data_IF_341188634487
#
_entry.id   IF_341188634487
#
_cell.length_a   1.000
_cell.length_b   1.000
_cell.length_c   1.000
_cell.angle_alpha   90.00
_cell.angle_beta   90.00
_cell.angle_gamma   90.00
#
_symmetry.space_group_name_H-M   'P 1'
#
loop_
_entity.id
_entity.type
_entity.pdbx_description
1 polymer ?
#
# COMPACT_ATOMS: atom_id res chain seq x y z
N UNK A 1 18.55 61.03 -37.07
CA UNK A 1 17.97 59.91 -37.00
C UNK A 1 17.85 59.92 -35.49
N UNK A 2 16.08 59.37 -35.75
CA UNK A 2 15.65 58.95 -34.32
C UNK A 2 15.47 57.33 -34.59
N UNK A 3 16.00 56.46 -33.54
CA UNK A 3 15.84 55.50 -33.27
C UNK A 3 14.91 54.74 -32.28
N UNK A 4 13.62 54.10 -33.03
CA UNK A 4 12.44 53.39 -32.74
C UNK A 4 13.13 52.58 -31.62
N UNK A 5 12.62 52.73 -30.48
CA UNK A 5 12.60 51.49 -30.03
C UNK A 5 11.62 50.28 -29.89
N UNK A 6 11.49 49.41 -30.52
CA UNK A 6 10.46 48.33 -30.17
C UNK A 6 9.74 47.49 -29.09
N UNK A 7 9.29 47.76 -28.47
CA UNK A 7 9.09 47.22 -27.15
C UNK A 7 8.04 46.07 -27.27
N UNK A 8 8.72 44.98 -27.65
CA UNK A 8 7.94 43.34 -27.87
C UNK A 8 7.33 43.05 -26.21
N UNK A 9 5.75 43.19 -26.23
CA UNK A 9 5.43 43.03 -24.75
C UNK A 9 5.13 41.34 -24.86
N UNK A 10 5.55 40.67 -24.74
CA UNK A 10 5.31 39.10 -24.82
C UNK A 10 4.09 38.28 -23.69
N UNK A 11 2.76 38.59 -24.41
CA UNK A 11 1.68 38.16 -23.55
C UNK A 11 1.56 36.72 -22.82
N UNK A 12 1.99 36.19 -21.83
CA UNK A 12 2.25 35.14 -21.43
C UNK A 12 0.55 35.01 -20.73
N UNK A 13 -0.03 34.22 -21.80
CA UNK A 13 -1.69 33.78 -21.55
C UNK A 13 -0.82 32.24 -20.89
N UNK A 14 -1.14 32.73 -19.33
CA UNK A 14 -1.54 31.39 -18.65
C UNK A 14 -2.91 30.85 -18.92
N UNK A 15 -2.70 29.75 -19.39
CA UNK A 15 -3.51 28.82 -19.60
C UNK A 15 -3.94 28.28 -18.16
N UNK A 16 -4.58 28.82 -17.31
CA UNK A 16 -5.30 28.17 -16.69
C UNK A 16 -6.18 26.57 -16.59
N UNK A 17 -5.48 25.47 -16.51
CA UNK A 17 -6.39 24.11 -17.35
C UNK A 17 -7.14 24.44 -15.71
N UNK A 18 -8.22 24.42 -15.80
CA UNK A 18 -9.30 23.82 -14.62
C UNK A 18 -9.38 22.96 -14.34
N UNK A 19 -8.46 22.47 -13.94
CA UNK A 19 -8.82 20.91 -13.32
C UNK A 19 -10.60 20.87 -12.62
N UNK A 20 -10.79 19.80 -14.09
CA UNK A 20 -12.26 19.69 -13.59
C UNK A 20 -12.12 18.30 -12.71
N UNK A 21 -12.25 18.26 -11.42
CA UNK A 21 -12.13 16.69 -11.02
C UNK A 21 -12.56 15.86 -11.51
N UNK A 22 -11.90 14.88 -12.40
CA UNK A 22 -13.02 13.07 -12.76
C UNK A 22 -13.95 12.93 -12.08
N UNK A 23 -15.29 12.98 -12.89
CA UNK A 23 -16.42 12.42 -11.77
C UNK A 23 -16.22 10.77 -11.92
N UNK A 24 -15.92 10.60 -10.18
CA UNK A 24 -15.48 8.69 -9.69
C UNK A 24 -17.01 8.05 -10.38
N UNK A 25 -18.16 8.72 -11.00
CA UNK A 25 -18.55 7.84 -11.22
C UNK A 25 -19.97 8.73 -12.51
N UNK A 26 -20.02 7.70 -13.37
CA UNK A 26 -21.16 8.57 -14.66
C UNK A 26 -22.54 7.81 -14.71
N UNK A 27 -22.68 7.02 -13.40
CA UNK A 27 -24.11 6.71 -13.38
C UNK A 27 -24.27 6.48 -11.47
N UNK A 28 -25.66 6.14 -10.98
CA UNK A 28 -25.63 6.72 -9.49
C UNK A 28 -26.41 5.00 -9.94
N UNK A 29 -26.11 4.15 -8.47
CA UNK A 29 -26.52 2.82 -7.30
C UNK A 29 -27.39 3.61 -6.10
N UNK A 30 -28.91 3.17 -6.91
CA UNK A 30 -29.81 2.93 -5.67
C UNK A 30 -30.31 1.97 -5.03
N UNK A 31 -29.06 1.01 -5.09
CA UNK A 31 -29.31 -0.14 -4.25
C UNK A 31 -28.54 -0.02 -2.98
N UNK A 32 -28.32 -0.41 -2.03
CA UNK A 32 -27.43 -0.47 -1.02
C UNK A 32 -26.34 -1.36 -1.21
N UNK A 33 -25.28 -0.89 -1.10
CA UNK A 33 -23.84 -1.87 -1.10
C UNK A 33 -23.23 -1.47 0.00
N UNK A 34 -23.07 -2.16 1.20
CA UNK A 34 -22.30 -2.03 1.90
C UNK A 34 -20.82 -2.76 1.71
N UNK A 35 -19.41 -2.73 2.28
CA UNK A 35 -18.74 -2.68 2.74
C UNK A 35 -17.39 -3.16 3.52
N UNK A 36 -16.90 -4.20 3.42
CA UNK A 36 -15.95 -4.14 4.34
C UNK A 36 -14.17 -4.02 4.03
N UNK A 37 -13.42 -3.31 4.49
CA UNK A 37 -12.48 -3.00 3.97
C UNK A 37 -10.72 -2.36 5.25
N UNK A 38 -9.99 -2.67 4.35
CA UNK A 38 -8.42 -1.96 5.52
C UNK A 38 -8.76 -0.88 5.77
N UNK A 39 -8.62 -0.11 6.95
CA UNK A 39 -8.69 1.30 7.48
C UNK A 39 -7.50 1.76 7.16
N UNK A 40 -7.05 1.72 6.55
CA UNK A 40 -5.64 3.15 5.88
C UNK A 40 -6.43 4.02 4.77
N UNK A 41 -5.35 5.03 4.63
CA UNK A 41 -6.10 5.76 3.84
C UNK A 41 -6.05 6.07 2.48
N UNK A 42 -5.22 5.28 1.74
CA UNK A 42 -5.54 4.75 0.57
C UNK A 42 -7.09 3.94 -0.10
N UNK A 43 -7.91 3.45 1.16
CA UNK A 43 -8.84 3.24 1.13
C UNK A 43 -9.81 4.24 1.53
N UNK A 44 -9.36 5.03 2.44
CA UNK A 44 -10.63 6.11 2.52
C UNK A 44 -10.84 6.64 1.44
N UNK A 45 -9.66 7.00 0.60
CA UNK A 45 -9.63 7.58 -0.69
C UNK A 45 -10.39 6.93 -1.51
N UNK A 46 -10.13 5.39 -1.31
CA UNK A 46 -11.07 4.42 -2.74
C UNK A 46 -12.75 4.45 -2.44
N UNK A 47 -12.39 4.50 -1.14
CA UNK A 47 -14.69 4.49 -0.59
C UNK A 47 -15.10 5.03 -0.79
N UNK A 48 -14.39 6.21 -0.55
CA UNK A 48 -15.20 7.79 -0.60
C UNK A 48 -15.55 8.16 -1.92
N UNK A 49 -14.64 7.96 -3.25
CA UNK A 49 -15.19 7.70 -4.92
C UNK A 49 -16.14 6.58 -4.65
N UNK A 50 -16.08 5.88 -4.37
CA UNK A 50 -17.19 4.88 -4.58
C UNK A 50 -18.66 5.65 -3.45
N UNK A 51 -18.48 6.23 -2.76
CA UNK A 51 -19.99 6.75 -2.15
C UNK A 51 -20.65 7.70 -3.44
N UNK A 52 -19.41 8.65 -3.95
CA UNK A 52 -20.23 9.49 -5.29
C UNK A 52 -21.20 8.64 -6.21
N UNK A 53 -21.31 7.39 -6.04
CA UNK A 53 -21.49 6.28 -6.90
C UNK A 53 -23.02 6.02 -6.91
N UNK A 54 -23.25 6.52 -5.81
CA UNK A 54 -24.98 5.90 -4.95
C UNK A 54 -25.13 5.42 -3.48
N UNK A 55 -25.57 4.50 -3.61
CA UNK A 55 -26.04 4.45 -2.18
C UNK A 55 -24.93 3.17 -1.54
N UNK A 56 -23.92 3.48 -1.12
CA UNK A 56 -22.80 3.12 -0.72
C UNK A 56 -22.20 3.31 0.29
N UNK A 57 -22.35 2.29 1.59
CA UNK A 57 -21.76 2.51 3.28
C UNK A 57 -20.27 1.50 3.15
N UNK A 58 -19.26 1.95 2.90
CA UNK A 58 -18.07 1.09 3.40
C UNK A 58 -17.69 1.65 5.43
N UNK A 59 -17.32 0.05 5.52
CA UNK A 59 -16.68 -0.01 7.17
C UNK A 59 -15.25 -0.36 7.11
N UNK A 60 -14.67 0.51 7.42
CA UNK A 60 -13.16 0.50 7.32
C UNK A 60 -12.73 0.54 8.75
N UNK A 61 -11.91 -0.86 8.57
CA UNK A 61 -11.78 -1.17 10.44
C UNK A 61 -9.95 -1.96 9.60
N UNK A 62 -9.01 -1.85 10.64
CA UNK A 62 -7.54 -2.04 10.95
C UNK A 62 -7.37 -3.50 10.93
N UNK A 63 -8.10 -4.38 11.65
CA UNK A 63 -8.50 -5.20 12.00
C UNK A 63 -9.19 -6.21 11.18
N UNK A 64 -9.60 -5.52 10.23
CA UNK A 64 -10.40 -6.42 9.32
C UNK A 64 -10.08 -7.61 8.48
N UNK A 65 -8.71 -8.35 8.36
CA UNK A 65 -8.81 -9.32 8.22
C UNK A 65 -9.26 -10.36 9.29
N UNK A 66 -9.06 -10.05 10.62
CA UNK A 66 -9.62 -11.46 11.50
C UNK A 66 -11.42 -11.22 11.30
N UNK A 67 -11.96 -10.60 10.42
CA UNK A 67 -13.27 -10.53 10.44
C UNK A 67 -13.85 -11.31 9.28
N UNK A 68 -13.25 -10.80 8.22
CA UNK A 68 -13.39 -11.01 6.66
C UNK A 68 -14.07 -11.92 6.57
N UNK A 69 -13.40 -13.48 7.02
CA UNK A 69 -14.22 -14.76 6.31
C UNK A 69 -15.56 -14.79 7.31
N UNK A 70 -15.48 -14.58 8.35
CA UNK A 70 -16.92 -14.91 8.99
C UNK A 70 -17.76 -13.83 8.55
N UNK A 71 -17.57 -12.16 8.27
CA UNK A 71 -18.68 -11.60 8.43
C UNK A 71 -19.11 -11.84 6.31
N UNK A 72 -18.54 -12.42 5.61
CA UNK A 72 -18.52 -12.89 4.23
C UNK A 72 -19.68 -14.38 4.43
N UNK A 73 -19.28 -15.29 5.25
CA UNK A 73 -19.78 -16.78 5.38
C UNK A 73 -21.28 -16.55 5.81
N UNK A 74 -21.75 -15.43 6.67
CA UNK A 74 -22.85 -15.23 7.12
C UNK A 74 -24.05 -15.59 6.05
N UNK A 75 -25.05 -15.28 6.39
CA UNK A 75 -26.39 -16.16 5.77
C UNK A 75 -27.26 -15.11 6.16
N UNK A 76 -27.92 -13.60 5.42
CA UNK A 76 -26.92 -13.54 4.26
C UNK A 76 -25.59 -12.95 4.81
N UNK A 77 -24.85 -12.80 3.75
CA UNK A 77 -23.75 -11.90 4.46
C UNK A 77 -23.78 -10.51 4.94
N UNK A 78 -23.10 -10.06 5.80
CA UNK A 78 -23.02 -9.11 6.73
C UNK A 78 -22.53 -7.80 5.60
N UNK A 79 -21.93 -7.93 4.21
CA UNK A 79 -21.50 -7.15 3.53
C UNK A 79 -21.96 -7.76 2.25
N UNK A 80 -21.99 -6.71 1.48
CA UNK A 80 -22.08 -6.95 -0.51
C UNK A 80 -21.47 -7.41 -1.30
N UNK A 81 -20.03 -6.40 -0.60
CA UNK A 81 -18.44 -6.43 -1.02
C UNK A 81 -17.32 -6.20 -0.21
N UNK A 82 -15.88 -6.97 -0.43
CA UNK A 82 -14.83 -6.65 0.15
C UNK A 82 -14.20 -6.26 0.06
N UNK A 83 -13.08 -5.57 0.91
CA UNK A 83 -11.82 -5.25 0.23
C UNK A 83 -10.97 -6.54 0.34
N UNK A 84 -10.17 -6.85 -0.50
CA UNK A 84 -9.26 -7.97 0.13
C UNK A 84 -7.63 -7.70 -0.95
N UNK A 85 -7.07 -8.34 -0.23
CA UNK A 85 -5.46 -7.98 -0.83
C UNK A 85 -5.03 -9.91 -1.81
N UNK A 86 -3.58 -9.77 -1.98
CA UNK A 86 -2.97 -11.05 -2.50
C UNK A 86 -2.87 -11.79 -0.98
N UNK A 87 -2.91 -11.48 0.73
CA UNK A 87 -2.52 -11.91 1.85
C UNK A 87 -4.12 -12.62 1.99
N UNK A 88 -5.05 -12.24 1.94
CA UNK A 88 -6.51 -12.37 2.33
C UNK A 88 -7.39 -13.33 1.24
N UNK A 89 -6.93 -13.23 -0.10
CA UNK A 89 -8.14 -13.59 -0.42
C UNK A 89 -8.20 -14.65 -0.87
N UNK A 90 -7.28 -15.46 -0.69
CA UNK A 90 -7.07 -17.28 0.18
C UNK A 90 -7.85 -17.79 0.40
N UNK A 91 -7.76 -17.01 1.89
CA UNK A 91 -9.02 -18.04 3.25
C UNK A 91 -9.91 -17.08 2.72
N UNK A 92 -10.87 -16.29 1.99
CA UNK A 92 -12.11 -15.98 1.46
C UNK A 92 -12.63 -16.95 0.48
N UNK A 93 -11.84 -17.59 -0.78
CA UNK A 93 -11.94 -18.00 -1.70
C UNK A 93 -12.08 -19.66 -1.14
N UNK A 94 -11.11 -20.03 -0.33
CA UNK A 94 -11.51 -21.38 0.64
C UNK A 94 -12.47 -21.51 1.32
N UNK A 95 -12.81 -21.08 1.74
CA UNK A 95 -14.11 -20.52 2.34
C UNK A 95 -15.35 -20.71 1.34
N UNK A 96 -15.10 -20.55 0.68
CA UNK A 96 -16.23 -20.44 -0.30
C UNK A 96 -17.05 -18.69 -0.39
N UNK A 97 -16.81 -17.99 -0.06
CA UNK A 97 -17.48 -17.09 0.70
C UNK A 97 -17.90 -15.68 -0.24
N UNK A 98 -16.88 -15.64 -1.75
CA UNK A 98 -17.00 -14.79 -2.98
C UNK A 98 -17.79 -15.44 -3.76
N UNK A 99 -18.00 -14.67 -5.07
CA UNK A 99 -18.87 -15.27 -5.90
C UNK A 99 -17.93 -15.21 -7.30
N UNK A 100 -17.75 -15.31 -8.86
CA UNK A 100 -17.56 -15.32 -9.51
C UNK A 100 -18.05 -14.07 -10.18
N UNK A 101 -17.14 -12.85 -10.95
CA UNK A 101 -17.58 -11.74 -11.30
C UNK A 101 -17.67 -11.50 -13.15
N UNK A 102 -17.20 -12.71 -13.43
CA UNK A 102 -17.50 -13.15 -14.85
C UNK A 102 -18.38 -12.10 -15.81
N UNK A 103 -19.41 -12.37 -15.01
CA UNK A 103 -20.85 -11.74 -15.55
C UNK A 103 -21.08 -10.28 -15.70
N UNK A 104 -20.24 -9.69 -14.54
CA UNK A 104 -20.76 -8.60 -14.08
C UNK A 104 -18.79 -7.58 -15.06
N UNK A 105 -17.71 -8.62 -15.29
CA UNK A 105 -16.80 -7.75 -15.97
C UNK A 105 -17.37 -8.19 -17.44
N UNK A 106 -18.00 -8.98 -17.64
CA UNK A 106 -18.39 -9.13 -19.46
C UNK A 106 -19.41 -7.48 -19.78
N UNK A 107 -20.27 -7.14 -18.80
CA UNK A 107 -21.33 -6.23 -18.72
C UNK A 107 -20.79 -4.88 -18.38
N UNK A 108 -19.83 -4.69 -17.65
CA UNK A 108 -19.30 -3.35 -17.15
C UNK A 108 -18.05 -3.16 -17.66
N UNK A 109 -16.99 -4.40 -17.59
CA UNK A 109 -15.38 -4.41 -17.42
C UNK A 109 -14.43 -4.11 -18.57
N UNK A 110 -15.26 -3.03 -19.75
CA UNK A 110 -14.60 -2.75 -20.43
C UNK A 110 -13.41 -2.21 -20.85
N UNK A 111 -13.67 -1.56 -19.53
CA UNK A 111 -12.39 -0.16 -19.08
C UNK A 111 -11.01 -1.15 -18.23
N UNK A 112 -11.33 -2.32 -17.50
CA UNK A 112 -10.67 -3.38 -17.13
C UNK A 112 -9.55 -3.44 -17.50
N UNK A 113 -8.26 -3.65 -17.16
CA UNK A 113 -6.98 -3.85 -17.77
C UNK A 113 -6.99 -5.30 -17.43
N UNK A 114 -6.19 -6.51 -18.30
CA UNK A 114 -6.17 -7.60 -17.91
C UNK A 114 -5.37 -8.36 -16.90
N UNK A 115 -4.49 -7.56 -16.26
CA UNK A 115 -3.37 -7.37 -15.13
C UNK A 115 -4.38 -6.86 -13.88
N UNK A 116 -6.00 -6.20 -13.84
CA UNK A 116 -6.56 -5.87 -13.06
C UNK A 116 -7.51 -7.66 -12.20
N UNK A 117 -7.76 -8.14 -13.21
CA UNK A 117 -8.71 -8.96 -13.53
C UNK A 117 -8.24 -10.64 -12.48
N UNK A 118 -8.41 -10.67 -11.05
CA UNK A 118 -7.40 -12.03 -10.50
C UNK A 118 -8.74 -12.96 -10.54
N UNK A 119 -7.36 -13.89 -11.75
CA UNK A 119 -7.89 -15.16 -12.32
C UNK A 119 -7.91 -16.28 -11.11
N UNK A 120 -8.63 -17.07 -10.44
CA UNK A 120 -8.73 -18.36 -9.80
C UNK A 120 -9.92 -19.45 -10.78
N UNK A 121 -8.61 -20.89 -10.51
CA UNK A 121 -10.09 -21.76 -11.59
C UNK A 121 -10.68 -20.81 -13.12
N UNK A 122 -9.89 -20.50 -13.80
CA UNK A 122 -10.38 -19.72 -15.05
C UNK A 122 -11.33 -18.79 -14.85
N UNK A 123 -11.82 -18.48 -13.43
CA UNK A 123 -12.96 -17.48 -13.31
C UNK A 123 -12.19 -16.33 -12.29
N UNK A 124 -12.99 -14.92 -12.88
CA UNK A 124 -12.52 -13.67 -12.27
C UNK A 124 -13.26 -13.65 -10.66
N UNK A 125 -12.60 -13.70 -9.82
CA UNK A 125 -12.72 -13.54 -8.51
C UNK A 125 -12.40 -12.65 -8.04
N UNK A 126 -11.79 -11.62 -8.26
CA UNK A 126 -11.54 -10.45 -7.51
C UNK A 126 -10.89 -9.21 -8.52
N UNK A 127 -11.41 -8.07 -8.43
CA UNK A 127 -10.76 -6.55 -9.23
C UNK A 127 -10.05 -5.97 -8.07
N UNK A 128 -8.35 -6.05 -8.82
CA UNK A 128 -7.95 -5.06 -8.46
C UNK A 128 -7.82 -3.95 -8.60
N UNK A 129 -7.48 -3.26 -7.68
CA UNK A 129 -7.93 -1.33 -7.61
C UNK A 129 -6.54 -0.98 -7.31
N UNK A 130 -5.74 -1.55 -6.48
CA UNK A 130 -4.45 -1.01 -6.07
C UNK A 130 -3.07 -1.52 -6.50
N UNK A 131 -2.21 -1.33 -6.64
CA UNK A 131 -0.60 -2.45 -6.49
C UNK A 131 0.14 -1.35 -5.44
N UNK A 132 0.80 -2.12 -4.77
CA UNK A 132 1.55 -1.55 -3.74
C UNK A 132 3.29 -2.29 -3.58
N UNK A 133 4.23 -1.26 -3.31
CA UNK A 133 5.24 -2.36 -3.15
C UNK A 133 6.34 -1.10 -1.81
N UNK A 134 7.07 -1.91 -1.05
CA UNK A 134 7.62 -0.85 -0.47
C UNK A 134 8.59 -0.45 -1.05
N UNK A 135 9.48 0.47 -0.45
CA UNK A 135 10.09 1.61 -0.65
C UNK A 135 10.93 2.35 0.14
N UNK A 136 12.28 2.46 -0.04
CA UNK A 136 13.51 3.07 1.15
C UNK A 136 12.44 5.14 0.82
N UNK A 137 11.95 4.98 2.32
CA UNK A 137 11.43 6.42 2.22
C UNK A 137 12.50 7.14 3.57
N UNK A 138 13.00 8.49 2.86
CA UNK A 138 14.22 8.75 3.98
C UNK A 138 13.91 10.84 3.98
N UNK A 139 14.74 11.08 5.25
CA UNK A 139 14.79 12.38 4.95
C UNK A 139 15.90 13.01 4.22
N UNK A 140 15.31 13.53 3.72
CA UNK A 140 16.64 13.81 2.84
C UNK A 140 17.42 15.41 3.31
N UNK A 141 16.56 16.02 3.54
CA UNK A 141 17.14 17.03 4.92
C UNK A 141 19.02 16.27 5.82
N UNK A 142 17.95 15.18 6.17
CA UNK A 142 18.85 14.34 7.18
C UNK A 142 20.17 13.85 6.46
N UNK A 143 19.74 13.34 5.15
CA UNK A 143 20.72 12.57 4.68
C UNK A 143 22.09 13.69 4.37
N UNK A 144 21.61 14.96 3.62
CA UNK A 144 22.12 15.83 2.86
C UNK A 144 23.00 16.11 3.95
N UNK A 145 22.66 16.45 5.44
CA UNK A 145 23.59 17.37 5.95
C UNK A 145 24.10 16.73 7.03
N UNK A 146 24.50 15.52 6.71
CA UNK A 146 25.48 14.51 7.41
C UNK A 146 26.32 13.78 6.12
N UNK A 147 25.97 14.17 4.90
CA UNK A 147 26.93 13.32 3.57
C UNK A 147 26.68 12.00 3.57
N UNK A 148 25.25 11.48 3.64
CA UNK A 148 24.84 9.86 3.48
C UNK A 148 24.09 9.63 2.32
N UNK A 149 24.78 9.17 1.35
CA UNK A 149 24.21 8.75 0.02
C UNK A 149 23.16 8.29 -0.20
N UNK A 150 22.46 8.30 -0.32
CA UNK A 150 21.11 7.58 -0.54
C UNK A 150 21.46 5.73 -0.50
N UNK A 151 20.90 4.88 0.65
CA UNK A 151 21.14 3.42 0.90
C UNK A 151 20.55 2.58 -0.65
N UNK A 152 21.37 1.61 -1.10
CA UNK A 152 20.64 0.74 -2.03
C UNK A 152 20.60 -0.90 -1.39
N UNK A 153 21.54 -0.93 -0.36
CA UNK A 153 21.37 -2.19 0.51
C UNK A 153 20.89 -2.13 1.96
N UNK A 154 20.56 -2.76 2.48
CA UNK A 154 20.81 -3.17 4.13
C UNK A 154 21.83 -2.64 5.05
N UNK A 155 23.08 -3.24 4.45
CA UNK A 155 24.35 -2.71 4.91
C UNK A 155 24.52 -1.58 5.29
N UNK A 156 24.38 -0.72 4.04
CA UNK A 156 24.35 0.69 3.41
C UNK A 156 23.47 1.58 4.90
N UNK A 157 22.14 0.60 4.77
CA UNK A 157 20.75 0.80 5.68
C UNK A 157 21.60 1.17 7.32
N UNK A 158 22.18 0.41 7.41
CA UNK A 158 22.59 0.20 8.99
C UNK A 158 24.13 1.62 9.11
N UNK A 159 24.99 1.43 8.05
CA UNK A 159 25.92 2.51 8.27
C UNK A 159 25.37 3.95 8.09
N UNK A 160 24.51 3.92 7.58
CA UNK A 160 23.45 5.48 7.36
C UNK A 160 23.01 5.41 8.97
N UNK A 161 22.39 4.39 9.31
CA UNK A 161 21.59 4.31 10.66
C UNK A 161 22.73 4.88 11.81
N UNK A 162 24.20 4.14 11.69
CA UNK A 162 24.61 4.71 12.70
C UNK A 162 25.28 6.07 12.65
N UNK A 163 25.32 6.73 11.66
CA UNK A 163 25.57 7.62 11.53
C UNK A 163 24.65 9.08 11.83
N UNK A 164 23.72 8.39 11.58
CA UNK A 164 22.35 9.33 12.08
C UNK A 164 22.29 9.41 13.73
N UNK A 165 22.56 7.80 14.41
CA UNK A 165 22.31 7.65 15.55
C UNK A 165 23.37 8.68 16.52
N UNK A 166 24.28 8.64 15.89
CA UNK A 166 25.70 9.40 16.08
C UNK A 166 25.41 10.70 16.55
N UNK A 167 24.83 11.53 15.54
CA UNK A 167 24.38 12.59 15.17
C UNK A 167 23.41 13.04 15.71
N UNK A 168 22.39 12.28 16.57
CA UNK A 168 21.28 12.56 17.30
C UNK A 168 20.37 13.53 17.06
N UNK A 169 19.84 13.66 15.97
CA UNK A 169 18.95 14.38 15.08
C UNK A 169 17.58 14.06 14.65
N UNK A 170 17.09 12.67 15.49
CA UNK A 170 16.00 11.98 15.46
C UNK A 170 15.96 11.38 16.83
N UNK A 171 14.71 10.68 17.15
CA UNK A 171 14.55 10.05 18.07
C UNK A 171 15.20 8.26 17.89
N UNK A 172 14.80 7.77 16.62
CA UNK A 172 15.41 6.67 16.00
C UNK A 172 15.93 6.46 14.59
N UNK A 173 16.96 6.62 14.42
CA UNK A 173 17.20 6.20 13.15
C UNK A 173 16.33 5.68 11.81
N UNK A 174 15.88 4.32 12.21
CA UNK A 174 14.71 3.97 11.41
C UNK A 174 13.91 3.54 11.74
N UNK A 175 13.07 3.69 11.12
CA UNK A 175 11.23 2.51 11.48
C UNK A 175 11.14 1.34 10.82
N UNK A 176 10.42 0.65 11.32
CA UNK A 176 10.30 -0.95 10.60
C UNK A 176 8.26 -1.44 10.92
N UNK A 177 8.16 -2.44 9.87
CA UNK A 177 7.19 -2.53 9.80
C UNK A 177 7.10 -3.97 10.73
N UNK A 178 7.64 -3.90 12.25
CA UNK A 178 8.43 -5.20 12.51
C UNK A 178 7.22 -5.55 13.64
N UNK A 179 5.93 -5.54 13.53
CA UNK A 179 4.83 -6.12 14.28
C UNK A 179 4.58 -6.98 14.33
N UNK A 180 4.49 -7.86 15.36
CA UNK A 180 4.84 -9.62 15.69
C UNK A 180 3.54 -10.11 15.10
N UNK A 181 3.63 -11.22 14.04
CA UNK A 181 2.65 -11.50 12.89
C UNK A 181 3.09 -11.60 11.57
N UNK A 182 1.93 -10.92 10.85
CA UNK A 182 2.26 -10.51 9.61
C UNK A 182 2.91 -9.50 9.09
N UNK A 183 3.30 -8.66 9.82
CA UNK A 183 4.08 -7.60 9.36
C UNK A 183 5.19 -8.14 9.42
N UNK A 184 6.03 -8.66 10.43
CA UNK A 184 7.29 -9.30 10.75
C UNK A 184 7.55 -10.41 9.63
N UNK A 185 6.80 -11.02 9.58
CA UNK A 185 6.51 -12.05 8.19
C UNK A 185 7.11 -11.45 7.01
N UNK A 186 5.88 -10.79 6.56
CA UNK A 186 6.20 -9.87 5.58
C UNK A 186 7.72 -9.36 4.86
N UNK A 187 8.51 -8.24 6.37
CA UNK A 187 9.57 -8.36 6.33
C UNK A 187 10.74 -9.40 6.22
N UNK A 188 10.80 -10.35 6.94
CA UNK A 188 11.06 -11.64 6.62
C UNK A 188 10.95 -11.85 5.02
N UNK A 189 9.60 -12.09 4.21
CA UNK A 189 9.31 -12.62 3.07
C UNK A 189 10.48 -11.78 1.61
N UNK A 190 10.31 -10.53 1.90
CA UNK A 190 10.49 -9.03 1.62
C UNK A 190 12.43 -9.27 1.35
N UNK A 191 12.60 -9.47 2.48
CA UNK A 191 14.08 -9.65 2.26
C UNK A 191 15.01 -11.04 2.09
N UNK A 192 14.03 -11.89 2.10
CA UNK A 192 14.79 -13.35 1.60
C UNK A 192 14.16 -13.57 0.58
N UNK A 193 13.70 -13.18 -0.43
CA UNK A 193 13.11 -12.95 -1.54
C UNK A 193 14.47 -12.49 -2.42
N UNK A 194 14.63 -11.01 -1.58
CA UNK A 194 16.05 -10.30 -1.88
C UNK A 194 17.04 -10.77 -2.15
N UNK A 195 17.63 -12.03 -2.00
CA UNK A 195 18.57 -13.41 -2.21
C UNK A 195 18.18 -14.29 -3.30
N UNK A 196 17.31 -13.91 -3.92
CA UNK A 196 17.25 -14.88 -5.21
C UNK A 196 16.57 -16.39 -5.12
N UNK A 197 16.25 -16.68 -3.81
CA UNK A 197 16.13 -18.38 -3.10
C UNK A 197 14.62 -18.56 -3.31
N UNK A 198 14.71 -19.41 -3.28
CA UNK A 198 13.13 -20.00 -3.52
C UNK A 198 12.84 -19.95 -1.83
N UNK A 199 11.43 -20.01 -1.74
CA UNK A 199 11.02 -19.96 -0.47
C UNK A 199 10.59 -21.72 -0.10
N UNK A 200 10.35 -22.19 -1.25
CA UNK A 200 9.40 -23.88 -0.62
C UNK A 200 10.52 -24.41 -2.19
N UNK A 201 10.91 -26.41 -1.23
CA UNK A 201 10.64 -27.10 -2.55
C UNK A 201 9.55 -28.17 -2.38
N UNK A 202 9.05 -27.86 -3.79
CA UNK A 202 7.44 -28.20 -3.65
C UNK A 202 6.73 -27.60 -2.85
N UNK A 203 6.12 -28.45 -1.47
CA UNK A 203 5.19 -27.69 -0.77
C UNK A 203 5.71 -27.92 0.38
N UNK A 204 7.20 -27.84 0.57
CA UNK A 204 8.00 -27.71 2.14
C UNK A 204 8.14 -26.74 1.90
N UNK A 205 8.21 -25.85 3.05
CA UNK A 205 9.08 -24.52 3.37
C UNK A 205 10.54 -24.83 3.25
N UNK A 206 11.39 -24.25 2.39
CA UNK A 206 12.93 -24.26 2.32
C UNK A 206 13.94 -23.10 3.04
N UNK A 207 13.09 -22.37 3.61
CA UNK A 207 13.79 -21.39 4.07
C UNK A 207 14.68 -21.19 5.33
N UNK A 208 14.75 -22.63 5.61
CA UNK A 208 16.09 -23.20 6.67
C UNK A 208 17.14 -23.18 5.96
N UNK A 209 18.01 -22.67 5.66
CA UNK A 209 19.13 -22.29 4.95
C UNK A 209 20.31 -21.25 5.16
N UNK A 210 20.91 -20.71 4.75
CA UNK A 210 21.76 -20.12 4.39
C UNK A 210 21.67 -18.26 4.49
N UNK A 211 20.52 -18.08 3.54
CA UNK A 211 20.11 -16.83 3.56
C UNK A 211 18.84 -16.51 4.33
N UNK A 212 18.03 -17.72 4.82
CA UNK A 212 17.35 -17.82 5.82
C UNK A 212 17.97 -17.21 7.22
N UNK A 213 18.80 -17.48 7.66
CA UNK A 213 19.90 -17.16 9.16
C UNK A 213 20.29 -15.68 8.52
N UNK A 214 20.77 -15.36 7.50
CA UNK A 214 21.28 -14.29 7.05
C UNK A 214 20.34 -13.20 7.21
N UNK A 215 18.85 -13.38 7.06
CA UNK A 215 17.96 -12.67 6.42
C UNK A 215 17.39 -12.25 8.32
N UNK A 216 17.38 -13.39 8.94
CA UNK A 216 17.21 -13.14 10.58
C UNK A 216 17.90 -12.24 11.22
N UNK A 217 19.24 -12.36 10.58
CA UNK A 217 20.84 -11.48 11.52
C UNK A 217 20.74 -9.60 10.67
N UNK A 218 19.75 -9.97 9.74
CA UNK A 218 19.67 -8.33 9.27
C UNK A 218 18.67 -8.27 9.63
N UNK A 219 17.39 -8.63 10.13
CA UNK A 219 16.62 -8.27 10.81
C UNK A 219 16.64 -7.83 11.90
N UNK A 220 17.21 -8.33 12.82
CA UNK A 220 17.63 -8.03 14.29
C UNK A 220 18.82 -6.82 14.16
N UNK A 221 19.55 -6.98 13.18
CA UNK A 221 20.85 -5.74 13.33
C UNK A 221 20.15 -4.27 13.33
N UNK A 222 19.00 -4.66 11.85
CA UNK A 222 18.18 -3.28 11.85
C UNK A 222 17.13 -2.18 13.29
N UNK A 223 16.74 -3.72 13.77
CA UNK A 223 16.05 -3.48 15.15
C UNK A 223 16.59 -2.85 16.34
N UNK A 224 18.03 -2.58 16.00
CA UNK A 224 19.28 -2.03 16.95
C UNK A 224 18.95 -0.26 17.10
N UNK A 225 18.59 -0.13 15.87
CA UNK A 225 18.14 1.20 15.59
C UNK A 225 16.87 1.51 14.97
N UNK A 226 16.02 1.06 15.85
CA UNK A 226 14.21 1.49 16.03
C UNK A 226 14.23 1.82 17.44
N UNK A 227 12.60 2.14 17.12
CA UNK A 227 12.04 2.11 18.48
C UNK A 227 12.20 1.05 19.63
N UNK A 228 12.25 0.97 20.60
CA UNK A 228 12.15 -0.24 21.11
C UNK A 228 11.17 -1.25 21.70
N UNK A 229 10.31 -0.59 21.19
CA UNK A 229 8.72 -1.19 20.65
C UNK A 229 8.41 -1.81 19.69
N UNK A 230 9.60 -1.87 19.00
CA UNK A 230 9.31 -2.01 17.31
C UNK A 230 8.34 -3.72 17.30
N UNK A 231 8.46 -4.58 17.98
CA UNK A 231 7.50 -5.44 18.18
C UNK A 231 6.19 -4.86 17.74
N UNK A 232 5.70 -3.84 18.28
CA UNK A 232 4.41 -3.29 17.99
C UNK A 232 4.26 -2.45 17.22
N UNK A 233 5.24 -2.45 16.01
CA UNK A 233 5.11 -1.34 15.25
C UNK A 233 4.30 -2.14 13.55
N UNK A 234 3.47 -1.34 13.71
CA UNK A 234 2.73 -1.68 11.92
C UNK A 234 2.80 -0.49 10.98
N UNK A 235 2.57 -0.30 9.94
CA UNK A 235 3.02 0.54 8.82
C UNK A 235 2.30 1.92 9.34
N UNK A 236 1.08 1.54 10.15
CA UNK A 236 0.32 3.22 10.19
C UNK A 236 0.99 3.51 11.39
N UNK A 237 1.78 2.96 12.37
CA UNK A 237 2.53 3.57 13.43
C UNK A 237 3.85 3.94 12.84
N UNK A 238 4.21 3.34 12.01
CA UNK A 238 5.75 3.96 11.04
C UNK A 238 5.57 5.24 10.45
N UNK A 239 4.20 5.48 9.76
CA UNK A 239 4.22 6.69 9.06
C UNK A 239 4.08 7.76 10.14
N UNK A 240 3.12 7.39 11.00
CA UNK A 240 3.22 8.64 12.19
C UNK A 240 4.49 9.08 13.10
N UNK A 241 5.41 7.85 12.64
CA UNK A 241 6.72 8.01 13.23
C UNK A 241 7.28 9.38 12.35
N UNK A 242 7.36 8.79 10.76
CA UNK A 242 7.67 9.90 9.93
C UNK A 242 7.25 11.38 10.02
N UNK A 243 5.94 11.52 10.36
CA UNK A 243 5.32 12.78 10.15
C UNK A 243 5.36 13.25 11.18
N UNK A 244 5.68 12.79 12.33
CA UNK A 244 6.27 13.39 13.78
C UNK A 244 7.83 13.83 13.58
N UNK A 245 8.40 13.09 12.79
CA UNK A 245 9.92 13.73 12.96
C UNK A 245 10.65 13.15 13.20
N UNK A 246 10.37 11.70 14.21
CA UNK A 246 10.93 11.19 14.94
C UNK A 246 11.84 9.83 14.38
N UNK A 247 11.93 9.61 13.11
CA UNK A 247 12.50 8.77 12.37
C UNK A 247 13.17 9.76 11.05
N UNK A 248 14.42 8.91 10.54
CA UNK A 248 15.33 9.32 9.01
C UNK A 248 14.76 8.36 8.24
N UNK A 249 14.48 6.83 8.38
CA UNK A 249 14.42 6.60 7.13
C UNK A 249 13.62 5.26 7.35
N UNK A 250 12.68 4.30 6.77
CA UNK A 250 12.11 2.99 6.77
C UNK A 250 11.77 2.64 5.37
N UNK A 251 12.02 1.21 5.08
CA UNK A 251 11.77 0.56 4.13
C UNK A 251 9.81 0.43 4.50
N UNK A 252 9.17 1.61 3.42
CA UNK A 252 8.06 1.15 4.02
C UNK A 252 7.12 1.05 2.50
N UNK A 253 5.57 1.33 3.06
CA UNK A 253 4.50 0.94 1.50
C UNK A 253 4.23 2.22 0.82
N UNK A 254 4.23 1.95 -0.54
CA UNK A 254 3.91 3.09 -1.28
C UNK A 254 2.88 3.86 -0.98
N UNK A 255 1.79 3.73 -0.20
CA UNK A 255 0.35 4.08 -0.21
C UNK A 255 0.54 4.95 1.23
N UNK A 256 1.73 4.69 1.63
CA UNK A 256 1.83 5.66 2.50
C UNK A 256 2.84 7.12 2.78
N UNK A 257 2.92 7.05 0.83
CA UNK A 257 3.66 8.55 0.57
C UNK A 257 2.97 9.65 1.09
N UNK A 258 1.39 9.86 0.59
CA UNK A 258 0.66 10.79 0.61
C UNK A 258 0.35 11.73 1.63
N UNK A 259 0.46 10.30 3.32
CA UNK A 259 0.39 11.14 4.06
C UNK A 259 1.74 11.91 4.80
N UNK A 260 2.83 11.73 4.16
CA UNK A 260 4.11 12.64 4.20
C UNK A 260 4.07 13.52 3.96
N UNK A 261 3.53 14.12 2.56
CA UNK A 261 2.98 15.50 2.87
C UNK A 261 1.65 15.91 3.39
N UNK A 262 0.88 15.71 4.29
CA UNK A 262 -0.55 15.95 4.95
C UNK A 262 0.22 17.27 5.88
N UNK A 263 -0.04 18.18 5.40
CA UNK A 263 0.43 19.65 6.42
C UNK A 263 -0.41 19.70 7.54
N UNK A 264 -1.99 19.16 7.90
CA UNK A 264 -2.35 19.41 8.95
C UNK A 264 -1.67 18.05 9.73
N UNK A 265 -1.17 16.86 9.63
CA UNK A 265 -0.87 15.81 10.88
C UNK A 265 0.91 15.86 10.43
N UNK A 266 1.54 16.48 9.15
CA UNK A 266 2.93 15.85 9.28
C UNK A 266 4.08 17.00 9.26
N UNK A 267 4.89 17.25 10.39
CA UNK A 267 5.87 18.09 10.69
C UNK A 267 7.26 17.78 9.77
N UNK A 268 7.18 16.88 8.21
CA UNK A 268 8.44 16.52 7.25
C UNK A 268 7.37 16.84 5.93
N UNK A 269 6.83 17.81 5.93
CA UNK A 269 6.19 18.09 4.52
C UNK A 269 7.32 18.41 3.59
N UNK A 270 7.38 18.49 2.46
CA UNK A 270 8.20 18.16 1.35
C UNK A 270 10.23 17.72 2.05
N UNK A 271 9.90 16.84 3.20
CA UNK A 271 11.10 16.76 2.97
C UNK A 271 11.43 15.00 3.17
N UNK A 272 10.44 14.13 2.99
CA UNK A 272 10.52 12.96 2.65
C UNK A 272 10.46 12.41 1.37
N UNK A 273 11.67 11.80 1.06
CA UNK A 273 11.84 11.49 -0.24
C UNK A 273 11.58 9.99 -0.49
N UNK A 274 11.75 8.98 -1.71
CA UNK A 274 11.96 7.73 -2.18
C UNK A 274 12.89 7.42 -3.78
N UNK A 275 13.50 5.94 -2.80
CA UNK A 275 14.24 4.94 -3.43
C UNK A 275 13.54 4.01 -3.81
N UNK A 276 14.18 2.81 -4.35
CA UNK A 276 13.95 1.62 -3.83
C UNK A 276 14.13 0.95 -3.16
N UNK A 277 13.22 -0.20 -2.65
CA UNK A 277 14.07 -0.71 -1.67
C UNK A 277 14.99 -1.34 -1.61
N UNK A 278 16.00 -1.61 -0.30
CA UNK A 278 17.02 -1.62 -0.15
C UNK A 278 17.29 -3.10 -0.43
N UNK A 279 18.05 -3.40 -1.73
CA UNK A 279 18.50 -4.75 -1.74
C UNK A 279 19.48 -5.59 0.01
N UNK A 280 19.26 -7.02 -0.54
CA UNK A 280 19.54 -7.79 0.67
C UNK A 280 21.05 -8.42 0.44
N UNK A 281 21.74 -7.57 -0.56
CA UNK A 281 22.92 -7.62 -0.91
C UNK A 281 23.11 -6.59 -2.06
N UNK A 282 24.75 -6.25 -2.61
CA UNK A 282 25.20 -5.73 -3.42
C UNK A 282 24.92 -6.53 -4.96
N UNK A 283 24.19 -5.59 -6.11
CA UNK A 283 23.37 -6.15 -7.26
C UNK A 283 22.52 -7.03 -6.62
N UNK A 284 21.82 -7.21 -5.69
CA UNK A 284 20.72 -7.86 -5.28
C UNK A 284 19.66 -7.10 -5.85
N UNK A 285 18.19 -7.65 -6.21
CA UNK A 285 16.86 -7.22 -6.23
C UNK A 285 16.66 -6.07 -5.16
N UNK A 286 15.77 -5.59 -5.24
CA UNK A 286 14.93 -4.99 -4.34
C UNK A 286 14.61 -5.78 -3.15
N UNK A 287 14.17 -5.77 -2.31
CA UNK A 287 13.62 -6.10 -0.77
C UNK A 287 12.40 -5.69 -0.82
N UNK A 288 11.46 -6.21 -1.94
CA UNK A 288 9.90 -5.60 -1.68
C UNK A 288 9.31 -7.02 -2.41
N UNK A 289 7.84 -7.07 -1.97
CA UNK A 289 7.03 -7.90 -2.99
C UNK A 289 6.21 -6.87 -3.59
N UNK A 290 5.65 -7.10 -5.05
CA UNK A 290 4.64 -6.87 -5.42
C UNK A 290 3.02 -7.19 -4.70
N UNK A 291 2.55 -6.40 -3.83
CA UNK A 291 1.48 -6.15 -3.52
C UNK A 291 0.04 -6.08 -3.84
N UNK A 292 -0.83 -6.51 -4.05
CA UNK A 292 -1.90 -6.01 -4.87
C UNK A 292 -3.39 -5.98 -3.77
N UNK A 293 -4.58 -5.06 -3.91
CA UNK A 293 -5.66 -4.38 -3.23
C UNK A 293 -6.48 -4.53 -4.06
N UNK A 294 -7.87 -5.12 -3.60
CA UNK A 294 -9.27 -5.52 -5.02
C UNK A 294 -10.17 -5.66 -4.20
N UNK A 295 -10.92 -5.75 -4.60
CA UNK A 295 -12.50 -5.70 -4.31
C UNK A 295 -13.08 -7.86 -4.72
N UNK A 296 -14.19 -8.01 -3.62
CA UNK A 296 -14.82 -8.70 -4.37
C UNK A 296 -16.54 -8.73 -3.57
N UNK A 297 -17.38 -9.54 -4.22
CA UNK A 297 -18.34 -9.67 -4.25
C UNK A 297 -18.50 -10.38 -3.27
N UNK A 298 -19.38 -10.68 -2.23
CA UNK A 298 -19.89 -11.86 -1.19
C UNK A 298 -21.12 -12.82 -1.96
N UNK A 299 -20.69 -14.28 -1.40
CA UNK A 299 -21.63 -15.11 -2.29
C UNK A 299 -23.22 -15.22 -2.19
N UNK A 300 -23.33 -14.54 -0.72
CA UNK A 300 -24.73 -14.77 -0.08
C UNK A 300 -25.06 -13.26 -0.05
N UNK A 301 -25.53 -12.45 -0.46
CA UNK A 301 -25.90 -11.36 -0.67
C UNK A 301 -27.37 -11.63 -0.38
N UNK A 302 -27.91 -10.27 0.03
CA UNK A 302 -29.34 -10.76 0.09
C UNK A 302 -29.89 -10.38 -1.70
N UNK A 303 -30.92 -10.98 -2.31
CA UNK A 303 -31.31 -11.01 -3.53
C UNK A 303 -31.76 -9.34 -3.82
N UNK A 304 -30.83 -9.02 -4.26
CA UNK A 304 -31.47 -7.57 -5.14
C UNK A 304 -32.50 -7.46 -5.91
N UNK A 305 -33.72 -7.45 -5.61
CA UNK A 305 -34.96 -7.08 -6.32
C UNK A 305 -34.76 -5.99 -6.93
N UNK A 306 -34.35 -6.13 -8.30
CA UNK A 306 -34.29 -4.92 -9.13
C UNK A 306 -35.77 -4.63 -9.74
N UNK A 307 -36.49 -3.82 -9.26
CA UNK A 307 -37.87 -3.33 -9.96
C UNK A 307 -37.08 -3.24 -11.20
N UNK A 308 -37.70 -4.01 -12.13
CA UNK A 308 -37.40 -4.19 -13.36
C UNK A 308 -37.85 -2.77 -14.29
N UNK A 309 -38.60 -2.03 -13.48
CA UNK A 309 -39.74 -1.05 -13.96
C UNK A 309 -39.37 0.45 -13.83
N UNK A 310 -38.02 0.30 -12.91
CA UNK A 310 -37.56 1.63 -13.20
C UNK A 310 -36.12 1.73 -13.96
N UNK A 311 -35.62 1.17 -15.13
CA UNK A 311 -34.75 1.36 -15.92
C UNK A 311 -34.98 2.54 -16.88
#
# INVERSE_FOLDING_TARGET
MKKILLLLTVSTSFLFASFIPAKACDFKNDVPVTSLSAGFDAWKVVTSAMEECGNFTPTLDQDYKDKLVAALESSPSQYTMAGVSGGTVVSVLDAGAARPLDDLVAKYGSGLQENQKILVDGKIMAIAMMVNAQHLMFREDILNDLNIDVPTTYDEVIKAAKKIQKANVVDYPLGGTFKSGWNLGEEFVNMYLGFSDAMFDGNQPAVNNGNGYETLKMLKALSEYMDPEFLTSDSTYVQKQFQQGKIAMANLWASRAGAMDNAEESKVVGLVKFASAPAAKKGGIPATTLWWDGVIIAKKTKPITIDDTKL
#
